data_IF_517900618877
#
_entry.id   IF_517900618877
#
_cell.length_a   1.000
_cell.length_b   1.000
_cell.length_c   1.000
_cell.angle_alpha   90.00
_cell.angle_beta   90.00
_cell.angle_gamma   90.00
#
_symmetry.space_group_name_H-M   'P 1'
#
loop_
_entity.id
_entity.type
_entity.pdbx_description
1 polymer ?
#
# COMPACT_ATOMS: atom_id res chain seq x y z
N UNK A 1 -43.96 46.53 -42.24
CA UNK A 1 -42.29 46.07 -41.56
C UNK A 1 -42.39 45.76 -40.12
N UNK A 2 -42.93 45.00 -39.46
CA UNK A 2 -43.22 44.05 -38.49
C UNK A 2 -42.77 42.59 -38.19
N UNK A 3 -42.35 42.10 -39.97
CA UNK A 3 -42.07 40.58 -40.45
C UNK A 3 -40.58 40.25 -40.01
N UNK A 4 -39.71 41.81 -40.42
CA UNK A 4 -38.27 41.25 -40.40
C UNK A 4 -37.47 41.42 -39.18
N UNK A 5 -38.25 41.63 -38.19
CA UNK A 5 -37.26 42.01 -36.93
C UNK A 5 -36.91 40.68 -36.06
N UNK A 6 -38.07 39.66 -36.36
CA UNK A 6 -37.73 37.83 -35.81
C UNK A 6 -36.74 37.56 -36.26
N UNK A 7 -36.18 37.59 -37.08
CA UNK A 7 -35.27 36.56 -37.75
C UNK A 7 -33.62 37.28 -37.76
N UNK A 8 -33.84 38.51 -37.39
CA UNK A 8 -32.30 38.95 -37.03
C UNK A 8 -32.52 38.86 -35.96
N UNK A 9 -33.44 39.06 -34.42
CA UNK A 9 -33.06 38.94 -33.09
C UNK A 9 -32.61 37.01 -32.81
N UNK A 10 -33.55 36.44 -33.78
CA UNK A 10 -32.66 35.11 -33.78
C UNK A 10 -31.53 34.27 -33.80
N UNK A 11 -30.97 35.25 -35.01
CA UNK A 11 -30.05 35.01 -35.15
C UNK A 11 -28.71 35.87 -34.25
N UNK A 12 -29.07 36.71 -33.54
CA UNK A 12 -27.97 37.02 -32.35
C UNK A 12 -28.35 36.23 -31.23
N UNK A 13 -28.96 35.74 -31.04
CA UNK A 13 -29.20 33.94 -30.02
C UNK A 13 -28.04 33.17 -30.06
N UNK A 14 -28.23 33.07 -31.63
CA UNK A 14 -27.09 31.77 -31.94
C UNK A 14 -25.55 32.42 -32.07
N UNK A 15 -25.11 33.16 -31.87
CA UNK A 15 -23.81 34.02 -31.48
C UNK A 15 -23.45 34.16 -29.88
N UNK A 16 -24.47 33.10 -28.76
CA UNK A 16 -24.00 32.74 -27.37
C UNK A 16 -22.28 32.15 -27.38
N UNK A 17 -21.61 33.18 -26.94
CA UNK A 17 -20.15 32.79 -26.86
C UNK A 17 -19.90 31.48 -26.31
N UNK A 18 -19.15 30.80 -27.01
CA UNK A 18 -18.36 29.56 -26.20
C UNK A 18 -17.37 29.98 -25.21
N UNK A 19 -16.61 31.02 -25.84
CA UNK A 19 -15.94 31.40 -24.21
C UNK A 19 -16.44 31.89 -23.05
N UNK A 20 -17.80 32.40 -22.84
CA UNK A 20 -18.65 32.29 -21.63
C UNK A 20 -18.60 30.98 -21.02
N UNK A 21 -18.44 29.86 -21.55
CA UNK A 21 -18.75 28.47 -20.69
C UNK A 21 -17.75 27.73 -20.39
N UNK A 22 -17.08 28.38 -21.01
CA UNK A 22 -15.46 27.79 -21.08
C UNK A 22 -14.53 28.82 -19.83
N UNK A 23 -15.27 29.40 -18.83
CA UNK A 23 -14.63 30.00 -17.54
C UNK A 23 -13.76 28.71 -17.21
N UNK A 24 -12.18 28.55 -17.36
CA UNK A 24 -11.12 28.06 -16.67
C UNK A 24 -11.83 28.91 -15.01
N UNK A 25 -12.29 27.85 -14.06
CA UNK A 25 -12.46 27.85 -12.79
C UNK A 25 -10.89 28.96 -12.22
N UNK A 26 -10.48 29.37 -11.84
CA UNK A 26 -9.25 30.04 -11.02
C UNK A 26 -8.89 29.26 -9.47
N UNK A 27 -9.48 27.85 -9.71
CA UNK A 27 -9.34 27.40 -8.23
C UNK A 27 -9.38 25.57 -8.71
N UNK A 28 -9.35 25.25 -10.37
CA UNK A 28 -8.90 24.16 -11.14
C UNK A 28 -7.51 24.06 -11.65
N UNK A 29 -6.19 23.57 -10.89
CA UNK A 29 -4.73 23.68 -11.13
C UNK A 29 -5.45 22.59 -12.52
N UNK A 30 -4.49 22.67 -13.54
CA UNK A 30 -4.93 22.53 -14.25
C UNK A 30 -3.15 21.52 -14.82
N UNK A 31 -3.89 19.91 -14.94
CA UNK A 31 -3.02 18.94 -14.58
C UNK A 31 -1.68 19.50 -15.08
N UNK A 32 -1.67 20.18 -15.88
CA UNK A 32 -0.39 20.05 -16.66
C UNK A 32 0.66 21.24 -15.91
N UNK A 33 0.45 22.55 -14.85
CA UNK A 33 0.86 22.95 -14.05
C UNK A 33 1.73 22.02 -12.71
N UNK A 34 0.88 21.11 -11.99
CA UNK A 34 1.42 20.30 -11.01
C UNK A 34 3.02 19.59 -11.45
N UNK A 35 2.90 19.45 -12.96
CA UNK A 35 4.70 18.81 -13.14
C UNK A 35 4.93 20.41 -13.90
N UNK A 36 5.14 21.22 -14.07
CA UNK A 36 6.22 22.40 -13.99
C UNK A 36 7.35 22.86 -13.05
N UNK A 37 7.14 21.78 -11.99
CA UNK A 37 8.23 22.61 -10.85
C UNK A 37 8.64 20.95 -9.88
N UNK A 38 9.44 20.99 -9.26
CA UNK A 38 9.76 19.64 -8.27
C UNK A 38 8.97 20.30 -7.21
N UNK A 39 8.56 21.08 -7.01
CA UNK A 39 7.82 21.54 -5.25
C UNK A 39 6.44 20.61 -5.77
N UNK A 40 5.63 20.96 -6.87
CA UNK A 40 4.21 20.74 -7.09
C UNK A 40 4.58 18.93 -7.71
N UNK A 41 5.53 18.34 -8.04
CA UNK A 41 5.63 17.07 -8.07
C UNK A 41 5.72 16.39 -7.05
N UNK A 42 6.25 16.78 -5.91
CA UNK A 42 6.42 16.67 -4.48
C UNK A 42 5.37 16.28 -4.26
N UNK A 43 3.81 16.99 -4.51
CA UNK A 43 2.90 16.98 -3.50
C UNK A 43 2.20 15.97 -4.07
N UNK A 44 2.01 15.33 -5.46
CA UNK A 44 1.72 14.49 -6.36
C UNK A 44 1.74 13.32 -5.65
N UNK A 45 3.45 13.19 -5.93
CA UNK A 45 4.29 11.93 -5.23
C UNK A 45 3.76 11.27 -4.18
N UNK A 46 3.43 12.97 -2.87
CA UNK A 46 2.63 12.06 -1.90
C UNK A 46 1.47 11.77 -1.76
N UNK A 47 0.94 12.36 -2.74
CA UNK A 47 -0.27 11.74 -3.23
C UNK A 47 -0.56 10.32 -2.99
N UNK A 48 0.35 9.25 -4.00
CA UNK A 48 0.21 8.45 -4.00
C UNK A 48 0.81 7.09 -2.96
N UNK A 49 0.80 7.62 -1.73
CA UNK A 49 1.42 7.15 -0.74
C UNK A 49 -0.30 7.05 -0.35
N UNK A 50 -1.01 8.10 -0.19
CA UNK A 50 -2.59 8.30 0.69
C UNK A 50 -3.28 6.87 0.11
N UNK A 51 -3.32 5.93 -0.47
CA UNK A 51 -4.10 4.81 -0.41
C UNK A 51 -3.01 3.86 0.25
N UNK A 52 -1.93 3.68 1.04
CA UNK A 52 -1.25 2.88 1.57
C UNK A 52 -2.27 2.92 3.01
N UNK A 53 -1.59 4.75 3.41
CA UNK A 53 -2.45 4.65 4.88
C UNK A 53 -3.69 5.03 4.73
N UNK A 54 -4.89 4.76 4.05
CA UNK A 54 -5.52 4.65 4.00
C UNK A 54 -6.71 3.23 4.70
N UNK A 55 -7.83 3.03 5.27
CA UNK A 55 -8.18 1.85 5.70
C UNK A 55 -8.59 1.21 4.90
N UNK A 56 -8.16 1.00 3.61
CA UNK A 56 -8.65 -0.31 2.49
C UNK A 56 -7.01 -0.71 2.29
N UNK A 57 -6.15 -0.04 2.51
CA UNK A 57 -4.05 -0.39 2.78
C UNK A 57 -3.98 -0.80 3.74
N UNK A 58 -2.31 -0.55 3.71
CA UNK A 58 -1.82 -1.49 4.72
C UNK A 58 -1.57 -1.40 6.35
N UNK A 59 -2.73 -0.14 6.50
CA UNK A 59 -2.59 0.10 8.01
C UNK A 59 -4.03 -0.09 7.92
N UNK A 60 -4.73 -1.05 7.36
CA UNK A 60 -6.23 -1.27 7.71
C UNK A 60 -6.72 -2.21 6.49
N UNK A 61 -7.69 -2.65 6.18
CA UNK A 61 -8.16 -3.94 6.04
C UNK A 61 -7.39 -5.00 5.14
N UNK A 62 -6.04 -3.99 4.23
CA UNK A 62 -5.47 -5.15 3.47
C UNK A 62 -4.38 -5.86 4.69
N UNK A 63 -3.67 -5.56 5.79
CA UNK A 63 -3.47 -6.15 6.30
C UNK A 63 -4.41 -6.72 7.84
N UNK A 64 -5.42 -6.11 7.87
CA UNK A 64 -6.15 -6.87 8.38
C UNK A 64 -7.29 -8.19 7.92
N UNK A 65 -7.36 -8.51 6.73
CA UNK A 65 -7.73 -9.32 5.52
C UNK A 65 -7.21 -10.26 5.57
N UNK A 66 -6.16 -9.92 4.93
CA UNK A 66 -5.04 -10.67 4.21
C UNK A 66 -3.80 -11.67 5.04
N UNK A 67 -4.17 -11.47 6.47
CA UNK A 67 -2.89 -11.76 7.56
C UNK A 67 -3.93 -13.16 8.39
N UNK A 68 -5.47 -12.70 8.75
CA UNK A 68 -6.25 -13.44 8.87
C UNK A 68 -6.29 -14.68 8.40
N UNK A 69 -7.02 -15.89 9.14
CA UNK A 69 -6.43 -17.12 8.42
C UNK A 69 -5.23 -17.68 8.45
N UNK A 70 -4.52 -17.64 9.04
CA UNK A 70 -3.08 -18.55 9.47
C UNK A 70 -3.11 -19.56 10.43
N UNK A 71 -2.09 -20.33 10.75
CA UNK A 71 -1.79 -21.30 12.39
C UNK A 71 -1.25 -20.17 12.92
N UNK A 72 -1.38 -18.49 12.80
CA UNK A 72 -0.31 -18.04 13.73
C UNK A 72 -1.47 -17.10 14.51
N UNK A 73 -2.68 -16.48 13.60
CA UNK A 73 -3.80 -15.90 14.12
C UNK A 73 -5.19 -15.99 13.53
N UNK A 74 -5.68 -15.52 14.59
CA UNK A 74 -7.47 -15.44 14.49
C UNK A 74 -8.05 -14.53 14.83
N UNK A 75 -9.24 -14.06 14.53
CA UNK A 75 -10.08 -13.57 14.82
C UNK A 75 -11.24 -13.94 16.04
N UNK A 76 -11.25 -12.98 16.99
CA UNK A 76 -12.53 -13.10 17.79
C UNK A 76 -13.95 -12.73 17.70
N UNK A 77 -13.76 -12.08 16.39
CA UNK A 77 -15.08 -11.67 16.31
C UNK A 77 -16.13 -12.47 15.33
N UNK A 78 -17.22 -12.69 15.81
CA UNK A 78 -18.41 -14.02 15.54
C UNK A 78 -19.34 -13.63 14.32
N UNK A 79 -19.29 -12.36 13.81
CA UNK A 79 -20.07 -11.91 12.77
C UNK A 79 -19.93 -12.96 11.84
N UNK A 80 -21.11 -13.23 11.07
CA UNK A 80 -21.19 -14.39 9.58
C UNK A 80 -19.90 -13.57 8.54
N UNK A 81 -19.55 -12.91 8.32
CA UNK A 81 -18.89 -12.71 7.03
C UNK A 81 -17.03 -12.78 8.30
N UNK A 82 -16.87 -12.25 9.26
CA UNK A 82 -15.67 -13.29 9.35
C UNK A 82 -15.72 -14.43 9.82
N UNK A 83 -16.60 -15.44 10.12
CA UNK A 83 -16.57 -16.66 10.61
C UNK A 83 -16.32 -17.45 8.78
N UNK A 84 -16.97 -16.71 7.73
CA UNK A 84 -16.25 -17.14 6.41
C UNK A 84 -14.88 -17.28 6.06
N UNK A 85 -13.76 -15.62 6.51
CA UNK A 85 -12.69 -15.50 6.62
C UNK A 85 -11.99 -16.26 7.48
N UNK A 86 -12.21 -16.51 8.27
CA UNK A 86 -11.75 -17.50 9.54
C UNK A 86 -11.82 -19.27 9.55
N UNK A 87 -13.46 -19.28 8.45
CA UNK A 87 -12.53 -20.67 8.19
C UNK A 87 -12.26 -21.30 6.71
N UNK A 88 -11.31 -20.12 6.43
CA UNK A 88 -11.02 -20.37 4.56
C UNK A 88 -12.09 -20.20 3.82
N UNK A 89 -13.21 -19.87 3.98
CA UNK A 89 -14.34 -19.69 2.87
C UNK A 89 -14.73 -18.59 2.27
N UNK A 90 -13.88 -17.72 1.93
CA UNK A 90 -14.38 -16.39 1.74
C UNK A 90 -15.23 -16.16 0.17
N UNK A 91 -16.07 -15.89 0.08
CA UNK A 91 -17.22 -15.84 -1.26
C UNK A 91 -16.99 -14.80 -2.14
N UNK A 92 -17.09 -15.06 -3.54
CA UNK A 92 -17.11 -13.66 -4.35
C UNK A 92 -18.53 -12.86 -4.12
N UNK A 93 -19.20 -13.02 -3.15
CA UNK A 93 -20.20 -12.08 -2.62
C UNK A 93 -19.98 -11.33 -1.37
N UNK A 94 -18.94 -11.58 -0.94
CA UNK A 94 -18.15 -10.85 0.27
C UNK A 94 -17.58 -9.50 -0.23
N UNK A 95 -18.29 -9.02 -1.34
CA UNK A 95 -17.57 -7.78 -1.96
C UNK A 95 -17.38 -6.60 -1.00
N UNK A 96 -17.68 -6.37 0.17
CA UNK A 96 -17.69 -5.40 1.07
C UNK A 96 -16.36 -5.08 1.53
N UNK A 97 -15.78 -6.38 1.95
CA UNK A 97 -14.44 -6.28 2.71
C UNK A 97 -13.12 -6.35 1.44
N UNK A 98 -13.23 -6.91 0.40
CA UNK A 98 -12.36 -7.53 -0.31
C UNK A 98 -12.74 -6.67 -2.01
N UNK A 99 -13.38 -6.03 -1.90
CA UNK A 99 -13.74 -5.13 -3.25
C UNK A 99 -13.41 -3.66 -2.42
N UNK A 100 -12.94 -3.72 -1.48
CA UNK A 100 -12.42 -2.16 -0.74
C UNK A 100 -11.27 -1.99 -0.83
N UNK A 101 -10.48 -3.28 -0.60
CA UNK A 101 -8.88 -3.75 -0.79
C UNK A 101 -8.33 -3.30 -2.03
N UNK A 102 -9.19 -3.88 -2.75
CA UNK A 102 -9.62 -4.05 -4.25
C UNK A 102 -8.93 -2.45 -4.78
N UNK A 103 -10.27 -2.12 -4.79
CA UNK A 103 -10.41 -0.48 -4.74
C UNK A 103 -9.52 0.44 -4.60
N UNK A 104 -8.90 0.05 -3.25
CA UNK A 104 -7.69 1.08 -2.33
C UNK A 104 -6.12 0.87 -3.90
N UNK A 105 -6.12 -0.67 -3.83
CA UNK A 105 -4.40 -0.81 -4.66
C UNK A 105 -4.89 -0.54 -6.03
N UNK A 106 -6.12 -0.06 -6.83
CA UNK A 106 -6.45 0.80 -8.34
C UNK A 106 -6.36 2.17 -8.00
N UNK A 107 -6.83 2.76 -6.97
CA UNK A 107 -6.90 3.96 -6.70
C UNK A 107 -5.32 4.60 -6.47
N UNK A 108 -4.44 3.30 -5.94
CA UNK A 108 -3.03 3.85 -5.75
C UNK A 108 -2.14 3.60 -7.37
N UNK A 109 -2.62 2.70 -7.67
CA UNK A 109 -2.10 2.54 -10.08
C UNK A 109 -2.78 3.25 -10.46
N UNK A 110 -4.08 4.42 -10.50
CA UNK A 110 -3.92 5.41 -11.33
C UNK A 110 -2.80 6.62 -11.02
N UNK A 111 -3.14 6.59 -9.36
CA UNK A 111 -2.41 8.21 -8.97
C UNK A 111 -0.92 7.35 -9.46
N UNK A 112 -0.55 7.28 -9.24
CA UNK A 112 1.65 6.21 -9.67
C UNK A 112 1.20 6.82 -10.96
N UNK A 113 0.23 6.20 -11.88
CA UNK A 113 0.10 6.22 -13.59
C UNK A 113 0.13 7.81 -13.97
N UNK A 114 -0.98 8.43 -12.84
CA UNK A 114 -0.74 10.13 -13.33
C UNK A 114 0.84 10.83 -13.01
N UNK A 115 1.30 10.15 -12.31
CA UNK A 115 2.09 11.19 -11.77
C UNK A 115 3.58 10.74 -12.91
N UNK A 116 3.48 9.39 -13.14
CA UNK A 116 4.43 8.49 -14.20
C UNK A 116 4.68 9.68 -15.64
N UNK A 117 3.01 9.39 -16.18
CA UNK A 117 2.50 10.65 -16.92
C UNK A 117 3.25 11.79 -17.30
N UNK A 118 2.40 12.07 -16.08
CA UNK A 118 2.73 13.71 -16.45
C UNK A 118 4.23 14.25 -15.86
N UNK A 119 5.31 13.12 -14.92
CA UNK A 119 6.50 13.47 -15.22
C UNK A 119 7.05 13.11 -16.33
N UNK A 120 6.78 11.98 -17.33
CA UNK A 120 6.97 11.96 -18.81
C UNK A 120 6.93 13.14 -19.85
N UNK A 121 5.60 13.61 -19.56
CA UNK A 121 5.49 14.65 -20.37
C UNK A 121 6.09 16.22 -20.07
N UNK A 122 6.47 16.27 -19.06
CA UNK A 122 7.06 17.48 -18.25
C UNK A 122 8.20 17.72 -18.83
N UNK A 123 8.56 19.32 -19.48
CA UNK A 123 9.68 19.99 -19.48
C UNK A 123 10.97 19.40 -18.74
N UNK A 124 10.68 19.47 -17.34
CA UNK A 124 11.97 18.92 -16.61
C UNK A 124 12.34 17.90 -17.06
N UNK A 125 11.02 16.39 -17.11
CA UNK A 125 11.74 15.44 -17.61
C UNK A 125 12.67 15.35 -19.05
N UNK A 126 11.89 16.41 -19.94
CA UNK A 126 13.04 16.44 -20.78
C UNK A 126 14.25 16.98 -21.18
N UNK A 127 14.45 18.18 -20.09
CA UNK A 127 15.55 18.86 -20.29
C UNK A 127 16.40 17.49 -18.99
N UNK A 128 16.30 16.67 -18.28
CA UNK A 128 17.12 15.70 -17.49
C UNK A 128 17.77 14.43 -17.95
N UNK A 129 19.07 14.64 -17.19
CA UNK A 129 19.63 13.71 -17.54
C UNK A 129 19.17 12.04 -16.76
N UNK A 130 18.55 11.64 -17.46
CA UNK A 130 17.68 10.05 -17.25
C UNK A 130 19.02 9.37 -16.50
N UNK A 131 20.17 9.48 -16.47
CA UNK A 131 21.29 8.45 -16.58
C UNK A 131 22.15 8.51 -14.90
N UNK A 132 21.22 9.76 -14.61
CA UNK A 132 22.18 10.04 -13.24
C UNK A 132 21.26 10.25 -11.96
N UNK A 133 20.95 10.03 -10.54
CA UNK A 133 20.48 10.03 -9.81
C UNK A 133 20.11 11.84 -9.57
N UNK A 134 18.82 12.54 -9.75
CA UNK A 134 18.21 14.33 -8.91
C UNK A 134 16.91 13.77 -8.79
N UNK A 135 16.57 15.25 -7.94
CA UNK A 135 15.11 14.80 -7.72
C UNK A 135 13.90 14.15 -8.20
N UNK A 136 14.05 15.12 -9.47
CA UNK A 136 13.23 14.38 -10.22
C UNK A 136 13.13 12.86 -10.41
N UNK A 137 14.43 12.69 -11.12
CA UNK A 137 14.70 11.31 -11.50
C UNK A 137 14.09 9.68 -10.16
N UNK A 138 14.68 10.90 -9.09
CA UNK A 138 13.86 9.86 -7.60
C UNK A 138 12.48 9.48 -7.99
N UNK A 139 11.28 10.40 -7.89
CA UNK A 139 10.48 10.71 -7.87
C UNK A 139 9.49 9.70 -8.74
N UNK A 140 10.27 10.28 -9.82
CA UNK A 140 9.95 9.01 -10.99
C UNK A 140 9.95 7.46 -10.77
N UNK A 141 11.29 7.23 -10.10
CA UNK A 141 11.66 6.00 -9.23
C UNK A 141 10.53 5.61 -8.38
N UNK A 142 10.57 6.34 -7.38
CA UNK A 142 9.12 6.21 -6.25
C UNK A 142 7.87 5.79 -7.40
N UNK A 143 7.33 6.98 -8.30
CA UNK A 143 6.06 6.52 -9.18
C UNK A 143 6.05 4.76 -9.73
N UNK A 144 7.17 4.75 -9.68
CA UNK A 144 7.03 3.46 -10.93
C UNK A 144 7.10 2.14 -9.74
N UNK A 145 8.10 2.21 -8.86
CA UNK A 145 8.12 1.52 -6.85
C UNK A 145 6.89 1.39 -6.23
N UNK A 146 6.07 2.15 -6.18
CA UNK A 146 4.85 2.29 -5.74
C UNK A 146 3.98 1.63 -6.90
N UNK A 147 3.47 1.93 -7.75
CA UNK A 147 3.03 0.99 -9.03
C UNK A 147 3.31 -0.59 -8.67
N UNK A 148 4.80 -0.82 -8.90
CA UNK A 148 4.62 -1.88 -8.73
C UNK A 148 4.25 -3.04 -7.39
N UNK A 149 4.56 -2.02 -6.35
CA UNK A 149 4.06 -2.86 -5.26
C UNK A 149 2.34 -2.74 -4.88
N UNK A 150 1.52 -1.95 -5.21
CA UNK A 150 -0.10 -1.90 -5.55
C UNK A 150 0.01 -3.36 -6.85
N UNK A 151 0.63 -3.49 -7.51
CA UNK A 151 0.20 -4.48 -8.89
C UNK A 151 0.41 -6.12 -8.05
N UNK A 152 1.71 -5.70 -6.99
CA UNK A 152 2.34 -6.86 -6.53
C UNK A 152 1.35 -7.70 -5.58
N UNK A 153 0.56 -6.29 -5.00
CA UNK A 153 -0.39 -7.18 -3.93
C UNK A 153 -2.16 -7.18 -4.84
N UNK A 154 -1.98 -6.74 -5.65
CA UNK A 154 -3.17 -7.40 -6.60
C UNK A 154 -3.00 -8.36 -7.49
N UNK A 155 -1.83 -8.75 -7.37
CA UNK A 155 -1.32 -10.28 -8.39
C UNK A 155 -1.07 -11.20 -7.15
N UNK A 156 -0.73 -10.80 -5.81
CA UNK A 156 -0.95 -11.79 -4.94
C UNK A 156 -1.89 -12.31 -4.12
N UNK A 157 -2.94 -11.36 -4.70
CA UNK A 157 -4.26 -12.23 -3.93
C UNK A 157 -5.34 -12.22 -4.65
N UNK A 158 -5.35 -11.79 -5.83
CA UNK A 158 -6.36 -11.86 -6.98
C UNK A 158 -5.90 -13.03 -8.12
N UNK A 159 -4.26 -13.24 -8.20
CA UNK A 159 -3.75 -14.27 -9.73
C UNK A 159 -3.76 -12.44 -10.66
N UNK A 160 -4.37 -13.08 -11.39
CA UNK A 160 -4.11 -12.58 -13.04
C UNK A 160 -5.76 -11.54 -12.69
N UNK A 161 -5.46 -9.67 -13.05
CA UNK A 161 -5.91 -8.94 -13.00
C UNK A 161 -5.75 -7.89 -14.01
N UNK A 162 -6.97 -6.90 -13.90
CA UNK A 162 -6.67 -5.83 -15.28
C UNK A 162 -5.35 -5.04 -15.13
N UNK A 163 -4.55 -4.61 -16.02
CA UNK A 163 -3.42 -4.20 -16.43
C UNK A 163 -3.19 -3.28 -16.92
N UNK A 164 -2.84 -1.78 -16.37
CA UNK A 164 -2.85 0.05 -16.63
C UNK A 164 -1.57 -0.07 -16.42
N UNK A 165 -1.12 0.69 -17.77
CA UNK A 165 0.09 1.28 -17.58
C UNK A 165 0.06 2.79 -17.76
N UNK A 166 -0.86 3.32 -17.79
CA UNK A 166 -1.96 4.80 -17.77
C UNK A 166 -2.61 5.14 -16.90
N UNK A 167 -3.29 6.16 -16.94
CA UNK A 167 -4.67 6.82 -16.48
C UNK A 167 -5.57 6.38 -16.92
N UNK A 168 -6.58 6.14 -16.02
CA UNK A 168 -7.87 5.85 -16.81
C UNK A 168 -8.44 7.55 -16.98
N UNK A 169 -8.89 7.25 -18.30
CA UNK A 169 -8.99 8.46 -19.20
C UNK A 169 -10.70 8.08 -19.59
N UNK A 170 -11.25 7.33 -20.73
CA UNK A 170 -12.28 7.34 -21.44
C UNK A 170 -13.04 5.97 -21.05
N UNK A 171 -14.28 5.92 -21.12
CA UNK A 171 -15.01 5.11 -20.51
C UNK A 171 -14.91 3.76 -20.76
N UNK A 172 -14.45 3.61 -22.46
CA UNK A 172 -14.01 2.63 -22.82
C UNK A 172 -12.92 1.53 -22.25
N UNK A 173 -12.16 2.31 -22.14
CA UNK A 173 -10.69 1.71 -21.22
C UNK A 173 -11.28 1.41 -19.75
N UNK A 174 -12.32 1.51 -19.28
CA UNK A 174 -13.26 1.15 -17.94
C UNK A 174 -13.08 -0.55 -18.07
N UNK A 175 -13.32 -1.04 -19.11
CA UNK A 175 -13.84 -2.82 -19.41
C UNK A 175 -12.61 -3.21 -19.56
N UNK A 176 -11.58 -3.86 -19.18
CA UNK A 176 -10.22 -4.66 -19.66
C UNK A 176 -10.30 -5.53 -18.96
N UNK A 177 -9.53 -6.67 -20.06
CA UNK A 177 -9.87 -8.23 -19.41
C UNK A 177 -8.93 -8.32 -18.61
N UNK A 178 -8.77 -9.39 -17.75
CA UNK A 178 -7.66 -9.29 -16.90
C UNK A 178 -6.17 -9.99 -17.37
N UNK A 179 -5.03 -9.29 -17.53
CA UNK A 179 -3.53 -10.29 -17.84
C UNK A 179 -3.12 -10.96 -16.88
N UNK A 180 -2.44 -12.17 -17.93
CA UNK A 180 -1.82 -13.03 -17.04
C UNK A 180 -0.56 -12.42 -15.87
N UNK A 181 -0.40 -12.84 -14.64
CA UNK A 181 -0.11 -12.00 -13.27
C UNK A 181 1.68 -12.00 -13.87
N UNK A 182 2.13 -13.68 -14.75
CA UNK A 182 3.63 -12.86 -14.76
C UNK A 182 3.74 -12.24 -16.18
N UNK A 183 3.15 -11.74 -16.76
CA UNK A 183 3.56 -10.22 -17.82
C UNK A 183 3.34 -9.39 -16.65
N UNK A 184 2.47 -9.06 -15.76
CA UNK A 184 2.55 -7.61 -14.89
C UNK A 184 3.50 -8.08 -14.36
N UNK A 185 4.18 -8.81 -13.02
CA UNK A 185 4.84 -9.28 -12.94
C UNK A 185 6.26 -9.16 -13.57
N UNK A 186 6.95 -9.19 -14.81
CA UNK A 186 7.80 -8.93 -15.42
C UNK A 186 8.14 -7.72 -15.98
N UNK A 187 6.74 -7.07 -16.45
CA UNK A 187 6.75 -5.68 -16.64
C UNK A 187 7.98 -4.57 -15.85
N UNK A 188 6.39 -5.18 -14.50
CA UNK A 188 6.97 -4.50 -13.11
C UNK A 188 8.51 -4.44 -12.73
N UNK A 189 8.96 -5.50 -12.65
CA UNK A 189 10.47 -5.80 -12.50
C UNK A 189 11.68 -5.14 -13.46
N UNK A 190 11.09 -5.28 -14.84
CA UNK A 190 11.70 -4.31 -15.75
C UNK A 190 11.52 -2.81 -15.35
N UNK A 191 10.70 -2.51 -15.15
CA UNK A 191 10.58 -1.02 -14.53
C UNK A 191 11.43 -0.59 -13.63
N UNK A 192 11.34 -1.23 -12.69
CA UNK A 192 12.26 -0.68 -11.29
C UNK A 192 13.65 -1.73 -11.23
N UNK A 193 14.20 -1.93 -12.22
CA UNK A 193 15.30 -2.37 -12.68
C UNK A 193 15.68 -1.24 -13.96
N UNK A 194 15.19 -0.98 -14.28
CA UNK A 194 15.54 0.57 -14.96
C UNK A 194 15.51 1.69 -14.01
N UNK A 195 14.67 1.69 -13.31
CA UNK A 195 14.66 3.51 -12.60
C UNK A 195 16.26 3.12 -11.09
N UNK A 196 15.83 2.22 -11.02
CA UNK A 196 16.99 1.72 -9.59
C UNK A 196 17.92 2.43 -9.68
N UNK A 197 19.00 2.72 -10.80
CA UNK A 197 20.18 3.11 -10.65
C UNK A 197 20.14 4.71 -10.36
N UNK A 198 18.81 5.23 -10.49
CA UNK A 198 18.81 6.75 -10.78
C UNK A 198 17.94 7.35 -9.58
N UNK A 199 17.60 6.40 -8.50
CA UNK A 199 16.61 6.33 -6.98
C UNK A 199 18.34 6.76 -5.73
N UNK A 200 17.55 7.45 -5.67
CA UNK A 200 18.22 8.03 -4.12
C UNK A 200 18.23 7.04 -3.12
N UNK A 201 19.12 7.05 -2.38
CA UNK A 201 19.45 5.93 -0.92
C UNK A 201 18.72 6.72 0.50
N UNK A 202 17.39 5.82 1.13
CA UNK A 202 17.39 6.73 1.99
C UNK A 202 17.94 7.63 2.73
N UNK A 203 19.27 7.83 3.34
CA UNK A 203 20.24 8.47 3.79
C UNK A 203 20.30 9.71 2.90
N UNK A 204 19.57 10.04 1.43
CA UNK A 204 20.05 10.88 0.71
C UNK A 204 18.54 11.58 0.75
N UNK A 205 17.44 11.04 0.92
CA UNK A 205 16.15 11.64 1.47
C UNK A 205 16.06 12.28 2.37
N UNK A 206 15.29 13.38 2.54
CA UNK A 206 14.36 13.87 3.99
C UNK A 206 13.34 13.16 4.31
N UNK A 207 12.81 12.15 3.46
CA UNK A 207 12.09 11.78 3.92
C UNK A 207 12.37 9.72 4.71
N UNK A 208 13.79 9.59 4.67
CA UNK A 208 14.52 8.40 4.96
C UNK A 208 13.30 7.11 4.52
N UNK A 209 13.41 6.47 5.08
CA UNK A 209 12.91 4.70 4.76
C UNK A 209 11.29 5.16 5.02
N UNK A 210 10.63 6.04 5.02
CA UNK A 210 9.11 6.49 5.17
C UNK A 210 8.90 6.97 3.74
N UNK A 211 9.63 6.72 2.65
CA UNK A 211 9.87 6.81 1.14
C UNK A 211 9.75 5.96 0.66
N UNK A 212 9.65 5.60 -0.78
CA UNK A 212 10.52 4.47 -1.62
C UNK A 212 11.66 4.70 -2.07
N UNK A 213 12.81 4.54 -1.38
CA UNK A 213 14.36 4.56 -1.54
C UNK A 213 14.62 3.56 -2.68
N UNK A 214 16.05 3.83 -3.28
CA UNK A 214 16.66 2.74 -4.09
C UNK A 214 16.86 1.61 -3.27
N UNK A 215 17.11 1.34 -1.49
CA UNK A 215 17.13 -0.28 -1.29
C UNK A 215 15.83 -0.68 -1.33
N UNK A 216 14.83 -0.28 -1.23
CA UNK A 216 13.40 -0.18 -1.22
C UNK A 216 13.03 -0.87 -2.61
N UNK A 217 13.81 -0.18 -3.73
CA UNK A 217 13.68 -1.07 -4.77
C UNK A 217 14.01 -2.08 -5.20
N UNK A 218 15.45 -2.23 -4.73
CA UNK A 218 15.96 -3.39 -5.04
C UNK A 218 15.87 -4.64 -3.81
N UNK A 219 15.36 -4.32 -3.03
CA UNK A 219 13.87 -5.35 -2.51
C UNK A 219 13.05 -5.78 -2.10
N UNK A 220 12.05 -4.91 -3.44
CA UNK A 220 10.95 -5.37 -3.71
C UNK A 220 11.24 -6.04 -5.18
N UNK A 221 12.39 -5.60 -6.02
CA UNK A 221 13.16 -6.81 -7.47
C UNK A 221 13.15 -8.27 -7.05
N UNK A 222 13.63 -8.20 -5.84
CA UNK A 222 14.04 -9.34 -5.46
C UNK A 222 12.87 -10.05 -5.02
N UNK A 223 12.32 -9.72 -4.07
CA UNK A 223 10.59 -10.22 -3.72
C UNK A 223 9.54 -10.51 -4.94
N UNK A 224 9.43 -9.11 -6.03
CA UNK A 224 8.66 -9.32 -7.21
C UNK A 224 9.29 -10.74 -7.74
N UNK A 225 10.84 -10.66 -8.14
CA UNK A 225 11.40 -11.95 -8.66
C UNK A 225 11.21 -13.18 -8.27
N UNK A 226 11.30 -13.32 -6.90
CA UNK A 226 10.77 -14.79 -5.82
C UNK A 226 9.36 -15.16 -6.71
N UNK A 227 8.42 -14.22 -6.64
CA UNK A 227 7.20 -14.56 -6.73
C UNK A 227 6.39 -14.68 -8.45
N UNK A 228 7.46 -14.20 -9.46
CA UNK A 228 7.34 -14.57 -10.62
C UNK A 228 8.08 -16.00 -11.03
N UNK A 229 9.18 -16.14 -10.18
CA UNK A 229 9.91 -17.46 -10.44
C UNK A 229 9.10 -18.85 -9.69
N UNK A 230 9.11 -18.05 -8.66
CA UNK A 230 7.72 -19.40 -7.81
C UNK A 230 6.59 -20.37 -8.32
N UNK A 231 6.07 -21.17 -7.48
CA UNK A 231 4.96 -21.68 -7.76
C UNK A 231 3.83 -20.98 -7.42
N UNK A 232 2.59 -21.03 -8.95
CA UNK A 232 1.51 -20.91 -8.37
C UNK A 232 0.63 -20.65 -8.73
N UNK A 233 -0.53 -20.81 -7.69
CA UNK A 233 -2.32 -21.36 -8.07
C UNK A 233 -2.62 -21.43 -9.79
N UNK A 234 -2.62 -21.78 -10.72
CA UNK A 234 -3.50 -21.34 -11.92
C UNK A 234 -4.38 -21.73 -12.07
N UNK A 235 -5.63 -21.00 -12.50
CA UNK A 235 -7.26 -21.14 -12.69
C UNK A 235 -7.09 -22.14 -14.32
N UNK A 236 -7.90 -23.10 -14.21
CA UNK A 236 -8.58 -23.73 -15.50
C UNK A 236 -9.39 -22.77 -16.49
N UNK A 237 -8.97 -22.14 -16.94
CA UNK A 237 -10.18 -21.58 -17.64
C UNK A 237 -11.00 -22.23 -18.25
N UNK A 238 -10.70 -23.50 -18.45
CA UNK A 238 -11.93 -24.41 -19.68
C UNK A 238 -12.73 -25.07 -18.30
N UNK A 239 -12.34 -24.96 -17.29
CA UNK A 239 -13.10 -25.29 -16.25
C UNK A 239 -13.12 -24.59 -15.26
N UNK A 240 -13.98 -23.16 -15.34
CA UNK A 240 -14.20 -22.52 -13.99
C UNK A 240 -14.64 -22.67 -12.40
N UNK A 241 -14.94 -24.39 -12.40
CA UNK A 241 -15.18 -25.08 -11.22
C UNK A 241 -14.24 -25.52 -10.48
N UNK A 242 -12.96 -25.61 -11.77
CA UNK A 242 -11.86 -26.74 -10.98
C UNK A 242 -11.47 -25.50 -10.22
N UNK A 243 -10.22 -26.02 -9.09
CA UNK A 243 -9.36 -25.26 -8.43
C UNK A 243 -8.42 -25.14 -8.87
N UNK A 244 -7.72 -25.42 -10.17
CA UNK A 244 -6.94 -24.92 -11.02
C UNK A 244 -5.40 -25.59 -10.58
N UNK A 245 -4.08 -25.97 -11.03
CA UNK A 245 -3.00 -26.67 -10.85
C UNK A 245 -2.40 -25.67 -10.27
N UNK A 246 -1.29 -25.85 -9.47
CA UNK A 246 -0.13 -25.18 -9.04
C UNK A 246 1.28 -25.45 -10.40
N UNK A 247 1.45 -24.49 -10.44
CA UNK A 247 2.25 -24.55 -12.03
C UNK A 247 3.66 -23.22 -11.66
N UNK A 248 4.54 -23.54 -12.62
CA UNK A 248 6.00 -22.92 -12.56
C UNK A 248 6.24 -22.68 -14.13
N UNK A 249 6.63 -21.59 -14.30
CA UNK A 249 7.06 -21.23 -15.58
C UNK A 249 8.37 -21.61 -16.00
N UNK A 250 8.93 -21.99 -17.05
CA UNK A 250 10.15 -22.73 -17.37
C UNK A 250 11.50 -21.72 -17.04
N UNK A 251 11.16 -20.58 -17.55
CA UNK A 251 12.61 -19.72 -17.23
C UNK A 251 12.29 -18.85 -15.69
N UNK A 252 12.16 -19.92 -14.57
CA UNK A 252 11.83 -19.57 -13.59
C UNK A 252 13.68 -19.19 -12.56
N UNK A 253 14.30 -20.01 -13.17
CA UNK A 253 15.75 -19.75 -12.64
C UNK A 253 16.32 -18.23 -13.19
N UNK A 254 15.87 -17.83 -14.24
CA UNK A 254 16.28 -16.20 -14.67
C UNK A 254 16.15 -15.41 -13.79
N UNK A 255 14.63 -15.75 -13.12
CA UNK A 255 14.24 -14.53 -11.81
C UNK A 255 14.72 -15.14 -10.25
N UNK A 256 14.81 -16.32 -10.15
CA UNK A 256 15.73 -16.56 -8.78
C UNK A 256 17.02 -16.07 -8.77
N UNK A 257 17.80 -15.63 -10.00
CA UNK A 257 19.23 -15.20 -9.88
C UNK A 257 19.11 -13.79 -9.84
N UNK A 258 17.87 -12.99 -10.76
CA UNK A 258 16.94 -11.27 -10.47
C UNK A 258 17.32 -11.58 -8.65
N UNK A 259 16.30 -12.07 -8.25
CA UNK A 259 16.15 -12.10 -6.87
C UNK A 259 17.49 -11.94 -5.90
N UNK A 260 18.53 -13.17 -6.44
CA UNK A 260 19.70 -13.01 -5.38
C UNK A 260 20.62 -12.16 -5.83
N UNK A 261 20.84 -11.41 -7.13
CA UNK A 261 21.49 -10.58 -7.57
C UNK A 261 20.90 -8.90 -6.53
N UNK A 262 19.39 -8.50 -6.90
CA UNK A 262 18.70 -7.53 -5.90
C UNK A 262 18.80 -7.67 -4.22
N UNK A 263 18.82 -9.04 -3.66
CA UNK A 263 18.91 -8.79 -2.47
C UNK A 263 20.86 -9.29 -1.98
N UNK A 264 21.06 -9.43 -2.73
CA UNK A 264 23.03 -9.18 -2.49
C UNK A 264 23.15 -7.87 -2.62
N UNK A 265 22.49 -7.02 -3.54
CA UNK A 265 22.89 -5.20 -3.44
C UNK A 265 22.66 -4.92 -2.06
N UNK A 266 21.24 -4.81 -1.91
CA UNK A 266 20.51 -4.05 -0.03
C UNK A 266 21.92 -4.77 0.82
N UNK A 267 22.31 -6.23 0.88
CA UNK A 267 23.31 -6.65 1.73
C UNK A 267 24.57 -6.15 1.61
N UNK A 268 25.42 -6.19 0.45
CA UNK A 268 26.36 -5.94 0.55
C UNK A 268 26.77 -4.02 0.12
N UNK A 269 25.98 -3.71 0.01
CA UNK A 269 26.21 -2.18 -0.21
C UNK A 269 25.93 -1.51 1.32
N UNK A 270 25.70 -2.11 2.37
CA UNK A 270 26.16 -1.50 3.45
C UNK A 270 25.56 -0.46 4.14
N UNK A 271 23.94 -0.03 3.57
CA UNK A 271 23.41 1.00 3.91
C UNK A 271 22.15 0.38 5.11
N UNK A 272 22.00 -0.78 5.44
CA UNK A 272 21.14 -1.31 6.11
C UNK A 272 21.89 -2.41 7.44
N UNK A 273 21.45 -2.58 8.34
CA UNK A 273 22.25 -3.44 9.51
C UNK A 273 21.19 -4.16 10.41
N UNK A 274 21.58 -5.25 11.07
CA UNK A 274 20.48 -5.86 11.86
C UNK A 274 20.98 -5.63 13.27
N UNK A 275 21.82 -4.32 13.62
CA UNK A 275 22.43 -4.34 14.96
C UNK A 275 21.69 -4.06 16.35
N UNK A 276 19.94 -3.91 15.81
CA UNK A 276 19.07 -3.91 16.96
C UNK A 276 18.76 -4.91 17.84
N UNK A 277 18.74 -4.79 18.89
CA UNK A 277 17.50 -6.08 19.54
C UNK A 277 16.25 -6.13 19.03
N UNK A 278 15.60 -7.08 18.25
CA UNK A 278 14.25 -7.38 18.21
C UNK A 278 13.11 -6.34 19.27
N UNK A 279 13.74 -6.48 20.90
CA UNK A 279 12.83 -5.55 21.46
C UNK A 279 12.77 -3.87 21.16
N UNK A 280 14.17 -3.40 20.75
CA UNK A 280 14.99 -2.14 20.35
C UNK A 280 13.98 -1.64 19.02
N UNK A 281 13.39 -2.68 18.32
CA UNK A 281 13.08 -1.93 16.95
C UNK A 281 11.52 -1.77 17.38
N UNK A 282 10.70 -2.66 17.86
CA UNK A 282 9.10 -2.42 18.51
C UNK A 282 9.28 -1.07 19.61
N UNK A 283 10.17 -0.68 20.39
CA UNK A 283 10.24 0.34 21.22
C UNK A 283 10.60 1.38 20.05
N UNK A 284 11.00 1.50 19.34
CA UNK A 284 11.36 2.66 18.38
C UNK A 284 10.67 2.80 17.39
N UNK A 285 9.71 1.94 16.69
CA UNK A 285 8.34 1.87 16.21
C UNK A 285 7.36 2.36 16.78
N UNK A 286 7.05 2.11 18.21
CA UNK A 286 6.15 3.16 19.06
C UNK A 286 6.21 4.25 19.48
N UNK A 287 7.50 4.60 19.42
CA UNK A 287 7.84 5.69 19.74
C UNK A 287 8.43 6.90 18.74
N UNK A 288 7.83 6.38 17.36
CA UNK A 288 8.13 7.09 15.82
C UNK A 288 9.72 7.80 15.93
N UNK A 289 10.86 6.78 16.24
CA UNK A 289 12.11 6.52 15.79
C UNK A 289 12.18 5.50 15.07
N UNK A 290 12.88 6.01 13.56
CA UNK A 290 12.68 4.96 12.95
C UNK A 290 13.85 5.72 11.67
N UNK A 291 15.22 4.47 11.92
CA UNK A 291 16.22 5.39 11.80
C UNK A 291 16.25 4.82 9.98
N UNK A 292 17.17 5.61 9.30
CA UNK A 292 17.43 5.29 7.57
C UNK A 292 18.48 4.17 7.79
N UNK A 293 19.15 3.55 8.52
CA UNK A 293 20.30 2.73 8.37
C UNK A 293 20.45 1.47 8.95
N UNK A 294 18.67 1.02 10.02
CA UNK A 294 18.81 -0.05 10.93
C UNK A 294 18.03 -1.35 9.52
N UNK A 295 17.47 -1.82 10.29
CA UNK A 295 16.60 -2.71 9.93
C UNK A 295 15.49 -2.66 9.20
N UNK A 296 14.69 -1.53 9.22
CA UNK A 296 14.01 -0.99 8.48
C UNK A 296 14.23 -0.71 6.57
N UNK A 297 13.51 -0.60 5.96
CA UNK A 297 14.22 -0.78 4.48
C UNK A 297 13.20 0.24 4.17
N UNK A 298 11.72 0.22 4.59
CA UNK A 298 10.81 0.40 4.11
C UNK A 298 9.95 0.89 5.27
N UNK A 299 9.27 1.86 5.21
CA UNK A 299 8.09 1.46 6.16
C UNK A 299 6.63 2.70 6.23
N UNK A 300 5.62 2.00 6.34
CA UNK A 300 4.43 3.21 5.83
C UNK A 300 4.20 4.07 7.08
N UNK A 301 4.07 5.34 6.60
CA UNK A 301 4.01 6.02 7.91
C UNK A 301 2.76 6.27 8.26
N UNK A 302 2.33 6.87 9.71
CA UNK A 302 0.94 6.44 10.31
C UNK A 302 0.93 8.47 10.40
N UNK A 303 0.03 9.00 10.27
CA UNK A 303 -0.09 10.47 11.12
C UNK A 303 -0.37 9.96 12.48
N UNK A 304 -0.10 10.84 13.69
CA UNK A 304 -0.86 10.90 14.96
C UNK A 304 -1.84 11.11 14.62
N UNK A 305 -3.04 10.72 15.58
CA UNK A 305 -4.23 10.74 14.76
C UNK A 305 -5.20 10.80 13.38
N UNK A 306 -4.50 10.28 13.00
CA UNK A 306 -4.61 9.15 11.58
C UNK A 306 -5.42 8.04 11.89
N UNK A 307 -4.62 7.10 10.97
CA UNK A 307 -5.18 5.32 10.65
C UNK A 307 -4.49 5.20 12.23
N UNK A 308 -5.79 4.33 12.90
CA UNK A 308 -4.44 3.72 14.03
C UNK A 308 -5.49 2.01 14.00
N UNK A 309 -5.75 1.26 12.84
CA UNK A 309 -6.32 0.17 12.63
C UNK A 309 -5.69 -1.05 13.39
N UNK A 310 -4.39 -1.21 13.05
CA UNK A 310 -2.86 -1.91 13.25
C UNK A 310 -3.21 -2.24 14.54
N UNK A 311 -2.55 -0.86 15.39
CA UNK A 311 -2.54 -1.07 17.12
C UNK A 311 -3.80 -0.87 17.47
N UNK A 312 -4.90 -0.49 17.01
CA UNK A 312 -6.10 -0.74 17.43
C UNK A 312 -6.70 -2.51 17.80
N UNK A 313 -6.65 -3.03 16.75
CA UNK A 313 -6.92 -4.24 16.25
C UNK A 313 -6.24 -5.29 16.57
N UNK A 314 -4.89 -5.33 16.74
CA UNK A 314 -3.55 -6.04 16.69
C UNK A 314 -3.02 -5.84 18.40
N UNK A 315 -3.73 -5.08 18.81
CA UNK A 315 -2.83 -4.31 20.28
C UNK A 315 -3.30 -5.55 21.59
N UNK A 316 -2.78 -5.74 22.32
CA UNK A 316 -3.20 -6.02 23.71
C UNK A 316 -4.26 -5.61 24.03
N UNK A 317 -5.26 -6.33 24.59
CA UNK A 317 -6.92 -5.93 24.58
C UNK A 317 -7.04 -4.80 25.66
N UNK A 318 -7.19 -3.73 25.25
CA UNK A 318 -7.19 -2.77 26.57
C UNK A 318 -8.39 -2.26 26.59
N UNK A 319 -9.67 -2.01 27.94
CA UNK A 319 -11.19 -2.15 27.96
C UNK A 319 -11.01 -0.87 27.70
N UNK A 320 -12.02 0.22 26.83
CA UNK A 320 -12.27 1.62 26.27
C UNK A 320 -12.59 2.06 27.95
N UNK A 321 -11.56 3.06 28.06
CA UNK A 321 -12.26 4.06 29.22
C UNK A 321 -12.75 5.32 28.77
N UNK A 322 -13.59 5.33 29.82
CA UNK A 322 -14.75 6.48 29.36
C UNK A 322 -14.39 7.62 30.07
N UNK A 323 -14.62 9.21 30.06
CA UNK A 323 -14.50 9.84 31.15
C UNK A 323 -16.01 9.81 31.76
N UNK A 324 -15.95 10.93 32.79
CA UNK A 324 -17.17 10.98 33.37
C UNK A 324 -18.40 11.57 32.53
N UNK A 325 -18.27 11.64 31.38
CA UNK A 325 -19.06 12.10 30.27
C UNK A 325 -19.58 10.69 29.75
N UNK A 326 -18.98 9.75 29.68
CA UNK A 326 -19.12 8.30 28.76
C UNK A 326 -18.52 8.22 27.24
N UNK A 327 -17.54 9.48 27.45
CA UNK A 327 -16.98 9.51 25.82
C UNK A 327 -15.45 8.83 26.07
N UNK A 328 -15.50 8.28 25.12
CA UNK A 328 -14.16 7.33 24.97
C UNK A 328 -12.79 8.30 25.38
N UNK A 329 -12.07 7.97 26.20
CA UNK A 329 -10.79 8.97 26.79
C UNK A 329 -9.66 8.79 25.64
N UNK A 330 -9.59 9.85 24.86
CA UNK A 330 -8.46 10.04 24.16
C UNK A 330 -7.03 10.29 24.48
N UNK A 331 -7.03 10.63 26.06
CA UNK A 331 -5.49 10.47 26.44
C UNK A 331 -5.43 9.12 27.97
N UNK A 332 -6.14 8.48 27.81
CA UNK A 332 -5.78 6.86 28.24
C UNK A 332 -4.42 6.84 28.50
N UNK A 333 -3.92 6.72 29.77
CA UNK A 333 -2.71 6.38 29.90
C UNK A 333 -1.56 4.99 28.94
N UNK A 334 -2.73 4.33 28.84
CA UNK A 334 -2.41 3.01 28.03
C UNK A 334 -3.12 3.01 26.77
N UNK A 335 -3.82 3.99 26.40
CA UNK A 335 -4.37 4.23 24.91
C UNK A 335 -5.43 3.09 24.69
N UNK A 336 -6.22 2.57 23.61
CA UNK A 336 -7.50 2.11 23.49
C UNK A 336 -6.76 0.87 22.60
N UNK A 337 -7.33 -0.10 22.77
CA UNK A 337 -7.34 -1.46 21.94
C UNK A 337 -8.18 -2.20 21.57
N UNK A 338 -8.96 -2.67 20.95
CA UNK A 338 -9.95 -4.12 20.74
C UNK A 338 -9.78 -5.70 20.77
N UNK A 339 -8.18 -5.12 20.68
CA UNK A 339 -7.33 -6.94 20.35
C UNK A 339 -8.63 -7.94 19.66
N UNK A 340 -9.20 -7.43 18.82
CA UNK A 340 -9.73 -8.27 17.71
C UNK A 340 -9.27 -9.18 17.22
N UNK A 341 -7.64 -9.12 16.89
CA UNK A 341 -7.03 -10.18 16.10
C UNK A 341 -5.76 -11.24 17.52
N UNK A 342 -6.53 -12.32 17.65
CA UNK A 342 -5.66 -13.16 18.69
C UNK A 342 -4.51 -13.64 17.77
N UNK A 343 -3.50 -14.02 19.04
CA UNK A 343 -2.33 -15.11 18.56
C UNK A 343 -2.96 -16.26 19.25
N UNK A 344 -2.11 -17.25 18.12
CA UNK A 344 -3.01 -19.15 18.42
C UNK A 344 -1.51 -19.10 19.34
N UNK A 345 -2.23 -20.24 19.90
CA UNK A 345 -1.87 -20.60 21.25
C UNK A 345 -0.58 -21.79 20.91
N UNK A 346 -0.80 -22.33 19.67
CA UNK A 346 0.08 -23.23 18.99
C UNK A 346 1.15 -22.20 18.54
N UNK A 347 1.01 -21.53 18.25
CA UNK A 347 2.29 -20.47 18.12
C UNK A 347 2.98 -20.23 18.87
N UNK A 348 2.21 -19.65 19.90
CA UNK A 348 3.10 -19.03 21.16
C UNK A 348 3.65 -20.48 21.59
N UNK A 349 3.41 -21.62 21.84
CA UNK A 349 4.11 -23.16 22.00
C UNK A 349 5.30 -23.09 21.17
N UNK A 350 5.67 -22.88 19.91
CA UNK A 350 6.67 -22.92 18.88
C UNK A 350 7.72 -22.52 18.91
N UNK A 351 7.90 -21.55 20.01
CA UNK A 351 8.94 -20.78 20.46
C UNK A 351 10.02 -21.71 21.16
N UNK A 352 10.87 -21.82 20.82
CA UNK A 352 12.32 -21.91 21.87
C UNK A 352 12.10 -20.97 23.25
N UNK A 353 12.24 -22.21 24.20
CA UNK A 353 12.10 -21.09 25.82
C UNK A 353 13.45 -19.91 26.02
N UNK A 354 14.53 -19.99 25.39
CA UNK A 354 15.37 -18.76 25.13
C UNK A 354 15.14 -18.02 24.30
N UNK A 355 14.32 -18.02 23.60
CA UNK A 355 13.73 -17.25 22.66
C UNK A 355 13.26 -15.62 22.82
N UNK A 356 13.94 -14.75 22.93
CA UNK A 356 13.55 -13.25 23.50
C UNK A 356 12.10 -12.34 22.83
N UNK A 357 12.04 -13.53 21.62
CA UNK A 357 10.81 -12.72 20.28
C UNK A 357 9.60 -13.57 20.68
N UNK A 358 9.50 -14.31 21.78
CA UNK A 358 8.36 -14.80 22.50
C UNK A 358 7.83 -14.31 23.33
N UNK A 359 8.14 -13.59 24.10
CA UNK A 359 7.38 -12.96 25.23
C UNK A 359 7.60 -11.57 24.89
N UNK A 360 7.83 -11.12 24.06
CA UNK A 360 7.31 -9.45 23.17
C UNK A 360 6.23 -10.08 22.38
N UNK A 361 6.30 -10.64 21.77
CA UNK A 361 5.33 -11.00 20.86
C UNK A 361 4.00 -11.68 21.35
N UNK A 362 4.14 -12.42 22.54
CA UNK A 362 2.90 -13.11 22.96
C UNK A 362 2.57 -12.63 24.13
N UNK A 363 1.76 -11.97 24.34
CA UNK A 363 0.94 -11.08 25.14
C UNK A 363 0.03 -12.65 26.06
N UNK A 364 0.24 -12.78 27.17
CA UNK A 364 -0.49 -13.79 28.19
C UNK A 364 -1.34 -12.93 29.45
N UNK A 365 -1.49 -11.67 29.62
CA UNK A 365 -2.47 -10.81 30.09
C UNK A 365 -3.46 -9.89 28.91
N UNK A 366 -4.45 -9.11 29.74
CA UNK A 366 -5.03 -7.67 28.82
C UNK A 366 -5.22 -6.84 30.27
N UNK A 367 -5.54 -5.71 29.75
CA UNK A 367 -5.67 -4.46 30.64
C UNK A 367 -6.86 -4.43 30.96
N UNK A 368 -7.56 -4.47 31.75
CA UNK A 368 -9.36 -4.60 32.57
C UNK A 368 -9.20 -2.95 33.55
N UNK A 369 -10.08 -2.48 33.14
CA UNK A 369 -9.79 -0.91 34.10
C UNK A 369 -11.62 -1.00 34.93
N UNK A 370 -11.02 -0.59 36.11
CA UNK A 370 -12.19 -0.27 37.01
C UNK A 370 -12.15 1.25 37.52
N UNK A 371 -11.84 1.75 36.39
CA UNK A 371 -12.11 3.40 35.93
C UNK A 371 -10.47 3.99 35.54
N UNK A 372 -10.62 5.42 35.21
CA UNK A 372 -9.70 5.37 34.47
C UNK A 372 -8.06 5.70 35.25
N UNK A 373 -8.14 5.61 36.44
CA UNK A 373 -7.08 5.71 37.29
C UNK A 373 -6.59 4.11 38.04
N UNK A 374 -7.26 3.18 37.55
CA UNK A 374 -6.67 1.84 38.13
C UNK A 374 -6.74 0.84 36.84
N UNK A 375 -5.66 0.70 36.21
CA UNK A 375 -5.38 -0.30 35.13
C UNK A 375 -5.12 -1.26 36.08
N UNK A 376 -5.36 -2.30 36.05
CA UNK A 376 -5.42 -3.51 36.65
C UNK A 376 -4.87 -4.98 35.13
N UNK A 377 -3.58 -5.50 35.03
CA UNK A 377 -2.99 -6.49 34.22
C UNK A 377 -3.82 -7.59 34.58
N UNK A 378 -4.63 -8.14 33.79
CA UNK A 378 -5.36 -9.31 34.66
C UNK A 378 -4.63 -10.55 33.54
N UNK A 379 -4.39 -11.55 33.85
CA UNK A 379 -4.04 -13.04 32.97
C UNK A 379 -5.35 -13.38 31.90
N UNK A 380 -5.26 -13.75 30.62
CA UNK A 380 -6.44 -14.31 30.01
C UNK A 380 -5.77 -15.66 30.06
N UNK A 381 -7.36 -16.04 30.65
CA UNK A 381 -8.13 -17.43 31.19
C UNK A 381 -8.09 -18.13 29.79
#
# INVERSE_FOLDING_TARGET
>A
MRKFYIPVIILMILTSCEDYLNVNSPSTFDKDYIFTSESEIATAVNGMYVPMVSGKGWVGNLAQKMLFNTDVEFTTVTTSSNLKESAFEPSAGDISSYGSIWTGMYDGVNRTNDVIEGIEQSPLFEAADKTKPSRLMHYYGEAKVLRAMYYLELVRNWGDVPYRRKPAGNKDELFIGATDRDIILTDMINDLIEVEPVMWYAEESDRGVEAASREFCQGLIARMALYRGGWTLRPDYSNPAAIGSMQRNDDWQKYYEIAEKYAGKVINEGKHSLNRSFRQVWVDECSWIVPVNDDNIFDVPAKVGGSGELGYSWGTYIVSQKNSEGQNASNAPHGYSSGGSKLALTYMLSFDNKDLRRDLTCEMFRYENSGMTNIAQKPIA
#
